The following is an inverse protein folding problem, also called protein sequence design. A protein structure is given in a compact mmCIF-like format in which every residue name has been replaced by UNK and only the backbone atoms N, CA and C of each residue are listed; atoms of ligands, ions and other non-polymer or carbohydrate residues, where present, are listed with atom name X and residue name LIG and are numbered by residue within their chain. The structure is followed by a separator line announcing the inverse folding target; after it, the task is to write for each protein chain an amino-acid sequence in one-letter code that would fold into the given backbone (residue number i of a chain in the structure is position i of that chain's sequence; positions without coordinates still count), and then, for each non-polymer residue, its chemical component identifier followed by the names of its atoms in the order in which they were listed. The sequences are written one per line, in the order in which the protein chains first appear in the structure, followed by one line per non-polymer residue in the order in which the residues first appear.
data_IF_861049487139
#
_entry.id   IF_861049487139
#
_cell.length_a   1.000
_cell.length_b   1.000
_cell.length_c   1.000
_cell.angle_alpha   90.00
_cell.angle_beta   90.00
_cell.angle_gamma   90.00
#
_symmetry.space_group_name_H-M   'P 1'
#
loop_
_entity.id
_entity.type
_entity.pdbx_description
1 polymer ?
#
# COMPACT_ATOMS: atom_id res chain seq x y z
N UNK A 1 -0.60 21.93 27.58
CA UNK A 1 -0.87 20.62 27.13
C UNK A 1 -2.68 20.66 27.44
N UNK A 2 -3.81 20.45 26.60
CA UNK A 2 -4.87 20.15 26.92
C UNK A 2 -5.26 18.44 27.30
N UNK A 3 -5.92 18.74 28.65
CA UNK A 3 -6.45 17.03 28.78
C UNK A 3 -7.02 16.11 27.59
N UNK A 4 -7.43 16.52 26.51
CA UNK A 4 -7.92 15.89 25.17
C UNK A 4 -6.20 15.25 24.18
N UNK A 5 -5.40 15.98 24.80
CA UNK A 5 -3.76 15.46 23.88
C UNK A 5 -3.33 14.29 25.04
N UNK A 6 -3.27 14.40 26.26
CA UNK A 6 -3.40 13.15 26.72
C UNK A 6 -4.09 11.90 26.72
N UNK A 7 -5.04 12.09 26.75
CA UNK A 7 -6.10 10.62 26.03
C UNK A 7 -5.86 10.42 25.17
N UNK A 8 -5.70 10.88 24.14
CA UNK A 8 -5.28 10.34 23.01
C UNK A 8 -3.99 9.63 22.67
N UNK A 9 -3.31 10.53 23.44
CA UNK A 9 -1.96 9.73 23.26
C UNK A 9 -1.44 8.43 24.29
N UNK A 10 -2.57 8.29 25.45
CA UNK A 10 -2.44 6.96 25.81
C UNK A 10 -3.34 5.65 25.12
N UNK A 11 -4.51 6.42 24.45
CA UNK A 11 -5.00 5.22 23.39
C UNK A 11 -4.19 4.85 22.57
N UNK A 12 -3.44 5.83 21.95
CA UNK A 12 -2.43 5.16 20.68
C UNK A 12 -1.32 4.49 21.33
N UNK A 13 -0.73 4.62 22.58
CA UNK A 13 -0.01 3.81 23.26
C UNK A 13 -0.26 2.83 23.83
N UNK A 14 -1.84 2.48 24.17
CA UNK A 14 -2.22 1.43 24.56
C UNK A 14 -2.61 0.76 23.30
N UNK A 15 -2.91 1.10 22.49
CA UNK A 15 -2.84 0.30 20.52
C UNK A 15 -1.89 0.36 20.60
N UNK A 16 -0.65 0.13 19.85
CA UNK A 16 0.69 0.12 19.87
C UNK A 16 1.19 -1.01 21.09
N UNK A 17 1.01 -1.29 21.94
CA UNK A 17 1.25 -1.95 23.11
C UNK A 17 0.02 -3.60 22.90
N UNK A 18 -0.96 -2.76 22.44
CA UNK A 18 -2.16 -4.32 22.23
C UNK A 18 -1.74 -4.95 20.77
N UNK A 19 -0.93 -4.12 20.00
CA UNK A 19 -0.49 -4.87 18.61
C UNK A 19 1.03 -5.74 18.98
N UNK A 20 1.63 -4.72 19.39
CA UNK A 20 3.35 -5.93 20.10
C UNK A 20 3.15 -6.74 20.35
N UNK A 21 1.75 -7.34 21.43
CA UNK A 21 1.30 -8.32 21.85
C UNK A 21 0.44 -9.86 21.03
N UNK A 22 0.31 -9.11 19.62
CA UNK A 22 -0.81 -9.88 18.96
C UNK A 22 0.02 -9.97 18.14
N UNK A 23 1.24 -9.84 17.81
CA UNK A 23 2.20 -10.30 16.58
C UNK A 23 2.97 -11.31 17.45
N UNK A 24 3.40 -10.67 18.75
CA UNK A 24 4.00 -11.84 19.68
C UNK A 24 3.38 -13.14 20.06
N UNK A 25 2.35 -12.97 20.34
CA UNK A 25 1.38 -14.06 20.40
C UNK A 25 1.16 -15.18 19.06
N UNK A 26 0.87 -14.59 18.18
CA UNK A 26 0.57 -14.97 16.69
C UNK A 26 1.73 -15.13 16.30
N UNK A 27 2.98 -15.07 16.45
CA UNK A 27 4.08 -15.33 15.85
C UNK A 27 4.78 -16.14 15.01
N UNK A 28 4.24 -17.62 15.82
CA UNK A 28 4.63 -18.76 14.57
C UNK A 28 3.35 -18.47 14.13
N UNK A 29 2.21 -18.77 13.74
CA UNK A 29 1.32 -18.31 12.49
C UNK A 29 1.07 -17.66 11.67
N UNK A 30 2.00 -16.47 12.14
CA UNK A 30 2.45 -15.35 10.68
C UNK A 30 3.85 -15.72 10.57
N UNK A 31 4.59 -16.89 11.37
CA UNK A 31 6.17 -17.47 10.09
C UNK A 31 5.34 -18.46 9.38
N UNK A 32 4.60 -19.65 10.23
CA UNK A 32 4.21 -20.41 9.18
C UNK A 32 3.38 -20.22 7.60
N UNK A 33 2.45 -19.12 7.68
CA UNK A 33 1.71 -18.91 6.62
C UNK A 33 2.64 -17.98 5.40
N UNK A 34 3.37 -17.21 6.27
CA UNK A 34 4.79 -16.57 5.30
C UNK A 34 5.47 -17.40 4.69
N UNK A 35 5.53 -18.52 4.83
CA UNK A 35 6.32 -19.91 4.35
C UNK A 35 5.62 -20.46 3.44
N UNK A 36 4.00 -20.38 3.40
CA UNK A 36 3.27 -21.34 2.94
C UNK A 36 3.06 -20.66 1.86
N UNK A 37 2.75 -21.27 0.16
CA UNK A 37 2.08 -20.66 -1.02
C UNK A 37 0.84 -20.14 -0.24
N UNK A 38 0.46 -19.11 -1.12
CA UNK A 38 -0.47 -17.72 -1.05
C UNK A 38 -1.39 -18.86 -1.89
N UNK A 39 -2.56 -18.30 -1.54
CA UNK A 39 -3.79 -19.30 -2.47
C UNK A 39 -3.80 -18.39 -3.86
N UNK A 40 -4.28 -19.03 -4.76
CA UNK A 40 -4.25 -19.02 -5.98
C UNK A 40 -5.31 -17.71 -6.18
N UNK A 41 -6.21 -17.80 -5.79
CA UNK A 41 -7.36 -17.49 -5.87
C UNK A 41 -8.11 -16.02 -4.83
N UNK A 42 -8.55 -15.05 -4.76
CA UNK A 42 -8.45 -13.84 -3.90
C UNK A 42 -10.38 -14.35 -3.29
N UNK A 43 -10.19 -14.39 -2.26
CA UNK A 43 -11.90 -15.05 -0.98
C UNK A 43 -12.53 -13.93 -1.07
N UNK A 44 -13.62 -13.78 -0.46
CA UNK A 44 -14.80 -12.57 -0.32
C UNK A 44 -13.90 -11.80 0.91
N UNK A 45 -13.33 -12.60 1.82
CA UNK A 45 -12.50 -12.05 3.07
C UNK A 45 -11.10 -11.44 2.76
N UNK A 46 -10.16 -12.26 2.04
CA UNK A 46 -9.17 -11.31 0.96
C UNK A 46 -9.15 -9.98 0.87
N UNK A 47 -10.69 -10.20 0.08
CA UNK A 47 -11.46 -8.38 -0.88
C UNK A 47 -11.90 -7.55 0.68
N UNK A 48 -12.45 -8.36 1.46
CA UNK A 48 -12.77 -7.51 2.27
C UNK A 48 -11.79 -6.47 3.14
N UNK A 49 -10.76 -7.61 3.56
CA UNK A 49 -9.44 -7.17 4.70
C UNK A 49 -8.76 -6.51 3.35
N UNK A 50 -8.58 -6.32 2.12
CA UNK A 50 -7.86 -5.47 0.94
C UNK A 50 -8.37 -3.53 1.20
N UNK A 51 -9.47 -3.73 1.60
CA UNK A 51 -10.40 -2.53 1.50
C UNK A 51 -10.50 -1.80 2.91
N UNK A 52 -9.81 -2.55 4.29
CA UNK A 52 -9.74 -2.26 5.10
C UNK A 52 -7.86 -2.04 5.38
N UNK A 53 -6.85 -2.07 4.26
CA UNK A 53 -5.82 -1.75 4.85
C UNK A 53 -5.96 -0.19 4.28
N UNK A 54 -4.40 0.36 5.32
CA UNK A 54 -4.31 1.52 5.02
C UNK A 54 -2.48 1.81 5.05
N UNK A 55 -2.17 2.70 3.26
CA UNK A 55 -0.89 2.82 3.51
C UNK A 55 0.01 3.34 3.92
N UNK A 56 1.03 3.68 3.64
CA UNK A 56 2.06 4.47 4.08
C UNK A 56 3.11 5.01 3.43
N UNK A 57 3.39 6.13 3.10
CA UNK A 57 4.85 6.61 2.47
C UNK A 57 6.23 5.77 3.15
N UNK A 58 6.76 4.77 2.60
CA UNK A 58 8.16 4.10 3.44
C UNK A 58 9.77 5.09 3.06
N UNK A 59 10.41 5.45 3.87
CA UNK A 59 10.94 6.53 3.33
C UNK A 59 12.52 6.08 3.18
N UNK A 60 12.57 4.68 2.54
CA UNK A 60 13.94 4.08 2.39
C UNK A 60 14.15 4.42 0.69
N UNK A 61 15.78 5.42 0.59
CA UNK A 61 16.36 5.70 -0.51
C UNK A 61 15.48 6.93 -0.77
N UNK A 62 14.87 6.71 -2.19
CA UNK A 62 14.02 7.77 -2.96
C UNK A 62 12.40 7.75 -2.28
N UNK A 63 12.60 6.72 -1.58
CA UNK A 63 10.78 6.33 -0.87
C UNK A 63 9.78 5.66 -2.14
N UNK A 64 9.11 5.05 -1.57
CA UNK A 64 8.10 4.62 -2.22
C UNK A 64 6.06 4.26 -1.56
N UNK A 65 5.45 4.10 -2.23
CA UNK A 65 4.45 3.61 -1.06
C UNK A 65 3.84 2.28 -0.99
N UNK A 66 3.94 1.83 0.77
CA UNK A 66 3.59 0.59 1.14
C UNK A 66 2.12 0.40 2.02
N UNK A 67 2.36 -0.66 2.62
CA UNK A 67 0.83 -0.74 3.25
C UNK A 67 1.73 -0.92 4.80
N UNK A 68 0.78 -0.18 5.82
CA UNK A 68 1.02 -0.23 7.35
C UNK A 68 1.15 -1.21 7.90
N UNK A 69 2.26 -1.29 8.39
CA UNK A 69 2.60 -2.76 8.70
C UNK A 69 2.69 -3.22 10.29
N UNK A 70 2.76 -2.22 11.40
CA UNK A 70 2.12 -2.31 12.54
C UNK A 70 1.00 -1.87 12.87
N UNK A 71 0.25 -0.68 12.39
CA UNK A 71 -1.20 -0.45 12.68
C UNK A 71 -2.26 -0.90 11.43
N UNK A 72 -1.79 -2.06 10.44
CA UNK A 72 -2.68 -2.61 9.21
C UNK A 72 -3.93 -1.49 8.60
N UNK A 73 -5.05 -1.50 9.56
CA UNK A 73 -6.19 -1.23 9.36
C UNK A 73 -6.31 0.61 9.82
N UNK A 74 -5.07 1.02 10.32
CA UNK A 74 -4.71 2.76 11.22
C UNK A 74 -4.87 2.84 12.19
N UNK A 75 -4.24 3.81 12.37
CA UNK A 75 -4.03 4.43 13.89
C UNK A 75 -4.67 4.62 14.63
N UNK A 76 -6.46 4.76 14.25
CA UNK A 76 -7.42 4.86 15.01
C UNK A 76 -8.04 3.58 15.28
N UNK A 77 -8.25 3.15 14.43
CA UNK A 77 -8.82 1.56 14.80
C UNK A 77 -8.09 0.51 15.47
N UNK A 78 -8.83 -0.55 16.08
CA UNK A 78 -8.10 -1.81 16.61
C UNK A 78 -7.85 -2.73 15.59
N UNK A 79 -6.94 -3.43 15.29
CA UNK A 79 -6.32 -4.50 14.43
C UNK A 79 -7.01 -5.64 14.80
N UNK A 80 -7.43 -5.78 15.92
CA UNK A 80 -8.84 -7.05 16.53
C UNK A 80 -10.19 -6.67 16.64
N UNK A 81 -10.46 -5.62 16.52
CA UNK A 81 -11.88 -5.51 16.49
C UNK A 81 -12.19 -5.19 14.90
N UNK A 82 -11.31 -4.28 14.12
CA UNK A 82 -11.81 -4.46 12.69
C UNK A 82 -11.46 -6.14 12.14
N UNK A 83 -10.87 -7.02 12.44
CA UNK A 83 -10.35 -8.11 12.13
C UNK A 83 -11.32 -8.93 12.55
N UNK A 84 -11.96 -9.25 13.34
CA UNK A 84 -12.94 -10.24 13.94
C UNK A 84 -14.43 -9.55 13.49
N UNK A 85 -14.17 -8.47 13.29
CA UNK A 85 -15.82 -8.09 12.63
C UNK A 85 -15.59 -8.72 11.07
N UNK A 86 -14.25 -8.38 10.37
CA UNK A 86 -13.92 -8.78 9.40
C UNK A 86 -13.78 -10.47 8.85
N UNK A 87 -13.37 -11.59 10.06
CA UNK A 87 -13.56 -12.69 9.77
C UNK A 87 -15.36 -13.27 10.62
N UNK A 88 -15.85 -12.55 11.35
CA UNK A 88 -17.10 -12.98 12.25
C UNK A 88 -16.89 -13.36 13.05
N UNK A 89 -15.53 -14.01 13.71
CA UNK A 89 -15.67 -14.59 14.93
C UNK A 89 -14.05 -14.00 15.86
N UNK A 90 -14.28 -14.16 16.85
CA UNK A 90 -12.45 -13.89 17.89
C UNK A 90 -11.87 -15.18 17.77
N UNK A 91 -11.18 -15.52 17.15
CA UNK A 91 -9.57 -16.22 16.42
C UNK A 91 -8.93 -15.10 16.14
N UNK A 92 -8.04 -14.73 16.77
CA UNK A 92 -6.46 -14.13 16.92
C UNK A 92 -5.86 -14.96 15.70
N UNK A 93 -5.60 -16.45 15.12
CA UNK A 93 -5.11 -16.86 14.29
C UNK A 93 -5.36 -17.10 13.27
N UNK A 94 -6.59 -17.17 12.89
CA UNK A 94 -7.57 -17.20 11.63
C UNK A 94 -7.45 -15.97 11.34
N UNK A 95 -7.20 -14.75 12.18
CA UNK A 95 -6.81 -13.11 11.76
C UNK A 95 -5.83 -13.07 11.00
N UNK A 96 -4.89 -14.02 11.68
CA UNK A 96 -3.11 -13.32 11.48
C UNK A 96 -2.76 -14.30 10.21
N UNK A 97 -3.42 -15.41 9.67
CA UNK A 97 -3.49 -16.20 8.50
C UNK A 97 -4.01 -15.46 7.19
N UNK A 98 -5.21 -14.97 8.03
CA UNK A 98 -5.93 -13.96 6.54
C UNK A 98 -5.22 -13.02 6.12
N UNK A 99 -4.52 -12.35 7.55
CA UNK A 99 -4.09 -10.72 7.02
C UNK A 99 -2.33 -11.22 6.16
N UNK A 100 -1.60 -12.27 6.86
CA UNK A 100 -0.47 -12.44 6.06
C UNK A 100 -1.28 -12.88 4.59
N UNK A 101 -2.16 -14.38 4.51
CA UNK A 101 -2.38 -14.19 3.07
C UNK A 101 -2.87 -12.95 2.25
N UNK A 102 -3.91 -12.03 2.85
CA UNK A 102 -3.78 -10.96 1.81
C UNK A 102 -2.83 -10.31 1.58
N UNK A 103 -2.21 -10.45 1.97
CA UNK A 103 -0.48 -9.59 2.27
C UNK A 103 0.38 -9.97 1.06
N UNK A 104 0.65 -11.06 1.18
CA UNK A 104 1.29 -12.09 -0.28
C UNK A 104 0.36 -11.63 -1.78
N UNK A 105 -0.73 -11.69 -1.47
CA UNK A 105 -1.81 -11.40 -2.65
C UNK A 105 -1.82 -9.93 -3.44
N UNK A 106 -1.35 -9.29 -2.09
CA UNK A 106 -0.92 -7.93 -3.32
C UNK A 106 -0.01 -7.83 -4.57
N UNK A 107 0.82 -8.27 -4.60
CA UNK A 107 1.31 -7.83 -5.72
C UNK A 107 0.33 -8.91 -7.54
N UNK A 108 -0.54 -9.60 -6.83
CA UNK A 108 -0.84 -10.32 -8.12
C UNK A 108 -2.32 -9.78 -7.74
N UNK A 109 -3.03 -8.38 -6.90
CA UNK A 109 -4.09 -8.09 -6.64
C UNK A 109 -3.76 -6.71 -7.78
N UNK A 110 -2.31 -5.83 -7.45
CA UNK A 110 -2.71 -5.11 -8.77
C UNK A 110 -2.08 -5.41 -10.22
N UNK A 111 -1.76 -6.76 -10.38
CA UNK A 111 -1.96 -7.27 -11.48
C UNK A 111 -3.14 -7.33 -12.04
N UNK A 112 -4.03 -8.17 -11.76
CA UNK A 112 -5.38 -8.54 -11.80
C UNK A 112 -6.80 -7.69 -11.73
N UNK A 113 -6.57 -6.84 -11.24
CA UNK A 113 -7.45 -6.31 -10.61
C UNK A 113 -8.27 -5.08 -11.37
N UNK A 114 -9.09 -4.85 -11.29
CA UNK A 114 -9.87 -3.25 -12.65
C UNK A 114 -10.21 -2.35 -11.96
N UNK A 115 -9.65 -1.31 -12.51
CA UNK A 115 -10.57 0.27 -11.61
C UNK A 115 -10.37 1.09 -13.31
N UNK A 116 -11.46 1.82 -13.09
CA UNK A 116 -11.59 2.48 -14.35
C UNK A 116 -11.02 4.08 -14.26
N UNK A 117 -10.09 4.83 -14.76
CA UNK A 117 -10.00 6.27 -13.68
C UNK A 117 -11.30 7.10 -14.10
N UNK A 118 -11.19 7.75 -13.03
CA UNK A 118 -12.54 8.74 -12.35
C UNK A 118 -11.89 9.33 -11.07
N UNK A 119 -12.73 10.30 -10.66
CA UNK A 119 -12.57 11.05 -9.34
C UNK A 119 -13.14 9.74 -8.06
N UNK A 120 -12.35 9.85 -7.17
CA UNK A 120 -12.29 9.13 -6.19
C UNK A 120 -12.56 9.66 -5.22
N UNK A 121 -13.42 9.41 -3.56
CA UNK A 121 -13.03 10.09 -2.64
C UNK A 121 -12.29 9.55 -1.60
N UNK A 122 -11.19 10.13 -0.99
CA UNK A 122 -10.67 9.54 -0.26
C UNK A 122 -11.33 9.80 1.36
N UNK A 123 -10.66 7.96 1.68
CA UNK A 123 -11.82 7.94 3.13
C UNK A 123 -11.28 9.29 4.34
N UNK A 124 -12.32 9.21 4.76
CA UNK A 124 -12.29 10.49 5.34
C UNK A 124 -11.61 10.55 6.88
N UNK A 125 -10.92 9.04 7.09
CA UNK A 125 -10.35 8.97 8.26
C UNK A 125 -8.71 9.04 7.92
N UNK A 126 -8.54 9.38 6.62
CA UNK A 126 -6.99 9.58 5.80
C UNK A 126 -6.94 10.69 5.23
N UNK A 127 -8.08 12.03 5.04
CA UNK A 127 -7.60 13.25 4.56
C UNK A 127 -6.65 14.10 5.08
N UNK A 128 -6.64 13.98 6.50
CA UNK A 128 -5.52 14.42 7.23
C UNK A 128 -3.61 14.03 6.77
N UNK A 129 -3.53 13.07 6.26
CA UNK A 129 -2.74 11.74 6.01
C UNK A 129 -2.78 12.53 4.88
N UNK A 130 -3.65 12.85 3.68
CA UNK A 130 -2.85 12.96 2.06
C UNK A 130 -3.50 14.68 1.98
N UNK A 131 -3.29 15.57 3.01
CA UNK A 131 -3.24 16.85 3.24
C UNK A 131 -2.04 17.59 2.16
N UNK A 132 -1.25 17.03 1.97
CA UNK A 132 0.14 17.42 1.09
C UNK A 132 -0.61 17.26 -0.52
N UNK A 133 -0.60 18.08 -0.97
CA UNK A 133 -0.41 18.63 -2.42
C UNK A 133 0.49 17.62 -3.08
N UNK A 134 1.50 17.03 -2.80
CA UNK A 134 2.64 16.33 -3.86
C UNK A 134 1.51 14.45 -3.83
N UNK A 135 0.79 14.59 -3.10
CA UNK A 135 -0.29 13.16 -3.18
C UNK A 135 -1.81 13.34 -3.92
N UNK A 136 -1.71 14.64 -5.00
CA UNK A 136 -3.04 14.50 -5.49
C UNK A 136 -4.05 14.63 -5.22
N UNK A 137 -4.28 15.13 -4.02
CA UNK A 137 -5.89 14.87 -3.47
C UNK A 137 -6.05 16.34 -3.47
N UNK A 138 -7.28 16.35 -4.18
CA UNK A 138 -7.89 17.99 -4.31
C UNK A 138 -8.30 18.19 -2.27
N UNK A 139 -8.40 19.71 -2.44
CA UNK A 139 -9.10 20.32 -1.11
C UNK A 139 -10.46 19.86 -0.89
N UNK A 140 -11.06 19.21 -1.84
CA UNK A 140 -12.34 18.54 -1.22
C UNK A 140 -12.36 16.99 -1.18
N UNK A 141 -11.49 16.78 -0.75
CA UNK A 141 -10.67 15.28 -0.62
C UNK A 141 -11.23 14.31 -1.83
N UNK A 142 -11.09 14.44 -2.78
CA UNK A 142 -10.92 13.84 -3.97
C UNK A 142 -9.18 13.80 -4.68
N UNK A 143 -9.80 12.21 -5.03
CA UNK A 143 -8.48 12.06 -5.86
C UNK A 143 -8.47 11.56 -7.67
N UNK A 144 -7.81 11.87 -8.61
CA UNK A 144 -7.95 11.63 -9.73
C UNK A 144 -7.55 10.37 -10.28
N UNK A 145 -7.84 9.08 -10.34
CA UNK A 145 -7.37 7.80 -10.74
C UNK A 145 -7.21 8.15 -12.06
N UNK A 146 -5.80 7.69 -13.02
CA UNK A 146 -5.87 7.70 -14.37
C UNK A 146 -5.34 6.27 -14.72
N UNK A 147 -5.09 6.29 -15.87
CA UNK A 147 -4.37 5.15 -16.42
C UNK A 147 -3.21 5.06 -16.14
N UNK A 148 -2.42 5.84 -15.70
CA UNK A 148 -0.82 6.09 -15.63
C UNK A 148 -0.55 5.35 -14.08
N UNK A 149 -1.64 5.57 -13.63
CA UNK A 149 -1.60 5.10 -11.93
C UNK A 149 -1.44 3.20 -12.25
N UNK A 150 -2.54 3.14 -12.98
CA UNK A 150 -3.18 1.31 -12.94
C UNK A 150 -2.07 0.74 -13.15
N UNK A 151 -0.95 1.48 -14.62
CA UNK A 151 0.19 1.21 -15.32
C UNK A 151 1.39 0.72 -14.22
N UNK A 152 1.61 1.47 -13.15
CA UNK A 152 2.61 1.72 -12.38
C UNK A 152 2.49 0.65 -11.24
N UNK A 153 1.22 0.90 -10.92
CA UNK A 153 0.96 -0.23 -9.73
C UNK A 153 1.40 -1.67 -10.32
N UNK A 154 0.40 -2.48 -11.62
CA UNK A 154 1.20 -3.32 -12.47
C UNK A 154 2.28 -3.62 -12.62
N UNK A 155 3.35 -2.69 -12.45
CA UNK A 155 4.99 -2.55 -12.84
C UNK A 155 5.64 -2.44 -11.42
N UNK A 156 4.44 -2.18 -10.16
CA UNK A 156 5.40 -2.15 -9.09
C UNK A 156 6.18 -3.45 -8.34
N UNK A 157 7.87 -3.17 -8.05
CA UNK A 157 8.32 -4.25 -7.22
C UNK A 157 7.77 -4.01 -5.84
N UNK A 158 7.40 -5.51 -5.70
CA UNK A 158 6.94 -5.21 -4.24
C UNK A 158 7.91 -6.16 -3.28
N UNK A 159 8.15 -5.76 -2.34
CA UNK A 159 8.93 -6.13 -1.38
C UNK A 159 8.80 -6.23 0.04
N UNK A 160 8.83 -7.91 0.84
CA UNK A 160 8.22 -7.70 2.18
C UNK A 160 9.66 -8.04 3.06
N UNK A 161 10.75 -7.46 2.42
CA UNK A 161 11.78 -8.46 3.33
C UNK A 161 12.64 -6.78 4.11
N UNK A 162 11.56 -5.49 3.53
CA UNK A 162 12.02 -4.18 4.38
C UNK A 162 11.22 -4.15 5.46
N UNK A 163 11.37 -5.11 6.58
CA UNK A 163 10.34 -5.07 7.66
C UNK A 163 11.26 -4.46 8.94
N UNK A 164 10.99 -4.25 10.14
CA UNK A 164 11.55 -3.71 11.46
C UNK A 164 9.88 -4.58 12.25
N UNK A 165 11.03 -6.15 12.52
CA UNK A 165 10.14 -6.73 13.54
C UNK A 165 10.43 -6.03 15.19
N UNK A 166 8.92 -6.30 15.66
CA UNK A 166 8.01 -7.11 15.53
C UNK A 166 6.81 -6.15 14.54
N UNK A 167 6.38 -6.52 13.23
CA UNK A 167 5.40 -6.27 12.39
C UNK A 167 4.93 -6.89 11.55
N UNK A 168 3.14 -6.78 11.06
CA UNK A 168 2.58 -7.48 10.05
C UNK A 168 3.29 -7.99 8.52
N UNK A 169 4.06 -9.05 8.50
CA UNK A 169 4.75 -9.19 6.83
C UNK A 169 3.52 -8.27 5.73
N UNK A 170 3.15 -7.29 5.78
CA UNK A 170 2.71 -6.77 4.78
C UNK A 170 3.66 -6.15 3.71
N UNK A 171 3.43 -6.15 2.41
CA UNK A 171 4.33 -5.40 1.51
C UNK A 171 4.17 -4.06 1.44
N UNK A 172 5.27 -3.16 0.88
CA UNK A 172 5.64 -2.22 0.44
C UNK A 172 6.78 -2.46 -0.66
N UNK A 173 6.22 -1.24 -1.64
CA UNK A 173 7.31 -1.24 -2.89
C UNK A 173 8.61 -0.70 -2.64
N UNK A 174 9.23 -1.39 -3.93
CA UNK A 174 10.89 -1.00 -3.07
C UNK A 174 11.15 0.33 -3.43
N UNK A 175 11.84 0.87 -2.33
CA UNK A 175 11.81 2.31 -2.35
C UNK A 175 13.17 2.73 -3.71
N UNK A 176 13.97 1.80 -3.51
CA UNK A 176 15.81 1.88 -4.57
C UNK A 176 14.79 1.85 -5.92
N UNK A 177 14.14 1.22 -6.28
CA UNK A 177 13.66 0.84 -7.32
C UNK A 177 12.36 0.31 -7.43
N UNK A 178 11.44 1.29 -7.56
CA UNK A 178 10.11 0.99 -7.24
C UNK A 178 9.50 0.33 -8.59
N UNK A 179 9.71 0.85 -9.68
CA UNK A 179 8.77 0.35 -10.86
C UNK A 179 10.25 -0.86 -12.06
N UNK A 180 11.17 -1.15 -11.42
CA UNK A 180 12.05 -1.78 -12.52
C UNK A 180 13.00 -2.40 -11.58
N UNK A 181 14.67 -1.90 -12.77
CA UNK A 181 15.77 -2.50 -12.07
C UNK A 181 16.69 -1.08 -11.53
N UNK A 182 16.24 0.19 -12.67
CA UNK A 182 16.94 1.46 -13.21
C UNK A 182 17.05 1.98 -11.66
N UNK A 183 18.12 2.84 -11.46
CA UNK A 183 18.61 3.43 -10.10
C UNK A 183 17.37 4.95 -10.38
N UNK A 184 17.41 4.91 -11.44
CA UNK A 184 16.47 6.19 -11.83
C UNK A 184 15.42 5.73 -12.34
N UNK A 185 14.68 5.98 -11.05
CA UNK A 185 13.30 5.26 -11.46
C UNK A 185 11.98 5.78 -12.63
N UNK A 186 12.32 7.22 -13.16
CA UNK A 186 11.63 7.70 -13.80
C UNK A 186 11.84 7.07 -15.63
N UNK A 187 13.29 6.20 -15.52
CA UNK A 187 12.77 6.10 -16.84
C UNK A 187 12.63 4.41 -16.73
N UNK A 188 12.12 3.69 -15.99
CA UNK A 188 11.40 2.70 -16.04
C UNK A 188 10.16 3.36 -15.99
N UNK A 189 9.24 4.23 -15.08
CA UNK A 189 8.26 4.65 -15.41
C UNK A 189 7.88 5.24 -16.59
N UNK A 190 8.89 5.94 -17.38
CA UNK A 190 8.71 6.33 -19.14
C UNK A 190 8.09 4.74 -19.62
N UNK A 191 8.90 4.62 -19.74
CA UNK A 191 8.96 2.82 -20.72
C UNK A 191 7.84 1.98 -20.35
N UNK A 192 7.66 2.27 -19.00
CA UNK A 192 5.74 1.13 -18.82
C UNK A 192 4.82 2.14 -19.40
N UNK A 193 4.74 3.49 -19.04
CA UNK A 193 3.93 4.55 -19.82
C UNK A 193 3.79 4.75 -21.54
N UNK A 194 4.92 4.14 -22.01
CA UNK A 194 4.56 3.92 -23.44
C UNK A 194 5.82 4.84 -23.79
N UNK A 195 6.89 5.52 -22.95
CA UNK A 195 7.36 7.22 -23.55
C UNK A 195 8.78 6.78 -23.42
N UNK A 196 9.16 5.93 -23.38
CA UNK A 196 10.69 5.88 -23.37
C UNK A 196 11.72 6.86 -23.49
N UNK A 197 12.37 6.94 -22.96
CA UNK A 197 13.26 8.24 -23.00
C UNK A 197 14.29 7.81 -24.20
N UNK A 198 14.61 8.79 -25.09
CA UNK A 198 16.00 8.59 -25.97
C UNK A 198 17.28 8.26 -25.46
N UNK A 199 17.64 7.48 -25.91
CA UNK A 199 19.22 7.20 -26.13
C UNK A 199 20.34 8.00 -27.11
N UNK A 200 21.30 8.71 -26.90
CA UNK A 200 22.05 8.89 -27.44
C UNK A 200 23.16 8.11 -28.37
N UNK A 201 23.84 8.95 -29.38
CA UNK A 201 24.89 7.72 -29.69
C UNK A 201 26.12 7.11 -29.32
N UNK A 202 26.39 8.00 -28.04
CA UNK A 202 27.24 7.64 -27.03
C UNK A 202 26.55 6.48 -25.91
N UNK A 203 25.42 5.98 -26.07
CA UNK A 203 24.16 5.16 -25.32
C UNK A 203 23.95 5.64 -23.85
N UNK A 204 24.15 7.18 -23.88
CA UNK A 204 23.54 7.55 -23.13
C UNK A 204 22.16 7.66 -22.80
N UNK A 205 21.20 7.80 -21.81
CA UNK A 205 19.97 8.46 -21.23
C UNK A 205 19.79 10.00 -21.48
N UNK A 206 18.83 10.50 -23.08
CA UNK A 206 18.84 12.13 -22.72
C UNK A 206 17.41 11.99 -21.77
N UNK A 207 17.98 12.37 -20.42
CA UNK A 207 16.51 12.89 -19.70
C UNK A 207 16.13 14.31 -20.00
N UNK A 208 14.98 14.86 -19.51
CA UNK A 208 14.43 16.40 -19.78
C UNK A 208 13.50 16.55 -18.16
N UNK A 209 13.81 17.63 -17.58
CA UNK A 209 13.47 18.11 -16.54
C UNK A 209 12.17 18.15 -16.45
N UNK A 210 11.23 18.61 -17.16
CA UNK A 210 9.87 18.80 -17.41
C UNK A 210 9.39 17.70 -17.14
N UNK A 211 9.52 16.77 -18.13
CA UNK A 211 9.39 15.03 -17.60
C UNK A 211 9.78 14.31 -16.40
N UNK A 212 10.85 14.59 -16.04
CA UNK A 212 11.28 14.05 -14.61
C UNK A 212 10.58 14.85 -13.89
N UNK A 213 9.82 15.97 -13.59
CA UNK A 213 9.23 16.80 -12.61
C UNK A 213 7.96 15.89 -12.35
N UNK A 214 6.76 15.95 -14.17
CA UNK A 214 5.75 15.09 -14.10
C UNK A 214 5.94 13.31 -13.68
N UNK A 215 6.67 12.87 -14.13
CA UNK A 215 7.01 11.21 -13.61
C UNK A 215 7.29 11.40 -12.02
N UNK A 216 8.56 12.65 -11.19
CA UNK A 216 8.25 12.56 -9.81
C UNK A 216 7.11 12.67 -9.15
N UNK A 217 6.15 13.92 -9.76
CA UNK A 217 5.18 14.40 -9.30
C UNK A 217 4.09 12.74 -9.53
N UNK A 218 4.03 12.08 -10.33
CA UNK A 218 3.31 10.84 -10.65
C UNK A 218 3.63 9.92 -9.97
N UNK A 219 4.30 9.97 -9.30
CA UNK A 219 5.88 9.26 -7.94
C UNK A 219 4.81 9.02 -7.19
N UNK A 220 4.77 10.49 -6.29
CA UNK A 220 4.26 10.70 -4.65
C UNK A 220 2.39 10.51 -4.94
N UNK A 221 2.30 10.79 -5.59
CA UNK A 221 0.49 10.47 -6.16
C UNK A 221 0.35 8.49 -6.35
N UNK A 222 1.52 8.03 -6.17
CA UNK A 222 1.17 6.21 -6.26
C UNK A 222 1.07 6.09 -4.44
N UNK A 223 1.06 7.03 -3.36
CA UNK A 223 0.46 6.72 -2.38
C UNK A 223 -1.14 6.36 -2.48
N UNK A 224 -2.00 7.74 -3.29
CA UNK A 224 -2.67 7.93 -2.95
C UNK A 224 -4.01 6.88 -3.91
N UNK A 225 -2.96 6.62 -4.94
CA UNK A 225 -3.54 5.49 -6.06
C UNK A 225 -3.73 4.54 -5.45
N UNK A 226 -2.43 3.52 -4.96
CA UNK A 226 -2.81 2.04 -4.16
C UNK A 226 -3.86 2.96 -3.13
N UNK A 227 -3.95 3.45 -2.05
CA UNK A 227 -4.83 3.62 -1.36
C UNK A 227 -6.14 3.31 -1.75
N UNK A 228 -6.75 4.41 -3.03
CA UNK A 228 -7.94 4.17 -3.77
C UNK A 228 -8.44 2.96 -4.52
N UNK A 229 -7.19 2.15 -4.94
CA UNK A 229 -7.01 0.95 -5.64
C UNK A 229 -7.29 0.00 -4.76
N UNK A 230 -7.02 -0.38 -3.81
CA UNK A 230 -7.57 -1.40 -2.35
C UNK A 230 -8.78 -1.01 -2.01
N UNK A 231 -9.84 0.25 -2.14
CA UNK A 231 -10.93 0.63 -1.94
C UNK A 231 -12.03 0.07 -2.92
N UNK A 232 -11.21 0.55 -4.35
CA UNK A 232 -12.38 0.57 -5.46
C UNK A 232 -11.99 -0.36 -6.36
N UNK A 233 -10.75 -1.12 -7.01
CA UNK A 233 -10.42 -2.19 -7.68
C UNK A 233 -11.25 -3.32 -7.61
N UNK A 234 -11.33 -4.30 -8.48
CA UNK A 234 -12.18 -5.54 -8.39
C UNK A 234 -11.17 -6.69 -9.32
N UNK A 235 -11.58 -7.94 -8.87
CA UNK A 235 -11.05 -8.87 -9.61
C UNK A 235 -11.75 -9.31 -10.83
N UNK A 236 -11.84 -9.09 -11.70
CA UNK A 236 -12.65 -9.76 -12.54
C UNK A 236 -13.31 -11.55 -12.43
N UNK A 237 -14.36 -12.04 -12.64
CA UNK A 237 -14.53 -13.45 -12.48
C UNK A 237 -13.62 -13.96 -13.73
N UNK A 238 -13.03 -15.10 -13.33
CA UNK A 238 -12.84 -15.81 -14.78
C UNK A 238 -13.73 -16.39 -15.28
N UNK A 239 -14.16 -16.08 -17.02
CA UNK A 239 -14.84 -16.49 -17.54
C UNK A 239 -14.51 -17.53 -18.14
#
# INVERSE_FOLDING_TARGET
MRLRDVAAQLRHFWRCRSEYKLLERQHATIAETLAARPPDEFSVLHLAILRNLRVTWLTVESGAPGLRQFLPFGANRSTLNVGFELIGCRDEALLARALVETGQLIPAFCTKAVMSAGRYAVPADMRDYFADSQTGVSTDGMFEFREEHAVLLRQSCWRTDMLYPPSWPLPGIDGKRPYGDRSYFQIDMASHLGMPYQISSDGEVQTDEVRDAELESLHWQMLTALQIFLLHACVPDRG
#
